data_IF_927016825239
#
_entry.id   IF_927016825239
#
_cell.length_a   1.000
_cell.length_b   1.000
_cell.length_c   1.000
_cell.angle_alpha   90.00
_cell.angle_beta   90.00
_cell.angle_gamma   90.00
#
_symmetry.space_group_name_H-M   'P 1'
#
loop_
_entity.id
_entity.type
_entity.pdbx_description
1 polymer ?
#
# COMPACT_ATOMS: atom_id res chain seq x y z
N UNK A 1 -7.97 -2.91 0.05
CA UNK A 1 -7.51 -3.02 1.47
C UNK A 1 -6.68 -1.71 1.67
N UNK A 2 -6.26 -0.77 0.64
CA UNK A 2 -5.88 0.35 1.11
C UNK A 2 -7.09 1.75 1.62
N UNK A 3 -7.81 1.88 0.89
CA UNK A 3 -9.15 2.30 1.46
C UNK A 3 -9.87 1.76 3.09
N UNK A 4 -9.69 0.69 3.22
CA UNK A 4 -9.94 0.49 4.58
C UNK A 4 -9.28 1.14 5.26
N UNK A 5 -7.91 0.50 5.16
CA UNK A 5 -6.76 0.89 6.01
C UNK A 5 -6.85 2.80 6.26
N UNK A 6 -6.66 3.48 5.16
CA UNK A 6 -6.74 5.14 5.17
C UNK A 6 -8.21 5.59 5.81
N UNK A 7 -9.37 5.16 5.79
CA UNK A 7 -10.29 5.31 6.70
C UNK A 7 -10.90 4.87 7.92
N UNK A 8 -10.09 4.04 8.17
CA UNK A 8 -9.84 3.86 9.49
C UNK A 8 -8.35 4.36 10.71
N UNK A 9 -7.44 4.83 9.61
CA UNK A 9 -6.25 5.25 10.30
C UNK A 9 -6.67 6.91 10.39
N UNK A 10 -8.10 7.63 10.01
CA UNK A 10 -8.03 8.65 10.30
C UNK A 10 -9.03 8.85 11.41
N UNK A 11 -10.16 7.82 11.39
CA UNK A 11 -11.34 8.13 12.60
C UNK A 11 -10.58 7.43 13.81
N UNK A 12 -9.80 6.88 13.59
CA UNK A 12 -8.99 6.41 15.05
C UNK A 12 -8.49 7.85 15.79
N UNK A 13 -7.20 8.53 15.25
CA UNK A 13 -7.33 10.13 15.65
C UNK A 13 -8.50 10.71 16.17
N UNK A 14 -9.72 10.81 14.81
CA UNK A 14 -10.69 12.01 15.19
C UNK A 14 -11.08 11.34 16.13
N UNK A 15 -11.79 10.42 16.66
CA UNK A 15 -12.43 9.97 17.86
C UNK A 15 -11.57 10.25 18.94
N UNK A 16 -10.40 9.73 19.17
CA UNK A 16 -9.76 9.85 19.98
C UNK A 16 -9.51 11.86 20.72
N UNK A 17 -9.52 12.22 19.48
CA UNK A 17 -9.34 13.54 19.33
C UNK A 17 -10.93 14.30 20.16
N UNK A 18 -11.65 13.94 19.57
CA UNK A 18 -13.50 14.05 20.28
C UNK A 18 -13.41 13.68 21.35
N UNK A 19 -12.96 12.52 21.68
CA UNK A 19 -13.02 12.26 23.30
C UNK A 19 -12.48 13.13 24.75
N UNK A 20 -11.04 14.23 23.78
CA UNK A 20 -10.66 15.41 24.86
C UNK A 20 -9.01 14.64 25.14
N UNK A 21 -8.99 13.75 23.62
CA UNK A 21 -7.22 13.43 23.48
C UNK A 21 -6.39 14.65 23.10
N UNK A 22 -5.69 15.06 23.67
CA UNK A 22 -4.42 16.15 23.03
C UNK A 22 -3.33 15.84 23.15
N UNK A 23 -2.82 14.46 22.90
CA UNK A 23 -1.42 13.77 22.69
C UNK A 23 -1.26 13.19 20.98
N UNK A 24 -0.46 14.26 20.24
CA UNK A 24 -0.48 13.74 19.09
C UNK A 24 0.19 12.51 19.09
N UNK A 25 1.04 11.75 20.08
CA UNK A 25 1.63 10.60 19.63
C UNK A 25 0.66 9.12 19.70
N UNK A 26 -0.42 9.65 20.85
CA UNK A 26 -1.24 8.64 20.55
C UNK A 26 -1.92 8.26 19.69
N UNK A 27 -2.39 9.77 19.54
CA UNK A 27 -3.14 9.66 17.82
C UNK A 27 -2.64 9.47 16.84
N UNK A 28 -1.41 9.57 16.32
CA UNK A 28 -0.33 8.75 15.53
C UNK A 28 -0.72 7.06 15.72
N UNK A 29 -0.54 6.37 17.19
CA UNK A 29 -0.24 5.53 17.56
C UNK A 29 -1.55 4.88 16.82
N UNK A 30 -2.72 5.61 17.23
CA UNK A 30 -3.96 4.96 16.98
C UNK A 30 -4.07 4.51 15.71
N UNK A 31 -3.56 6.00 14.74
CA UNK A 31 -4.01 5.49 13.28
C UNK A 31 -3.27 4.98 12.82
N UNK A 32 -1.70 4.05 12.87
CA UNK A 32 -1.21 3.04 12.57
C UNK A 32 -1.93 1.68 13.12
N UNK A 33 -2.28 1.40 14.24
CA UNK A 33 -2.66 0.49 14.64
C UNK A 33 -4.26 0.13 13.90
N UNK A 34 -5.25 1.28 13.75
CA UNK A 34 -6.70 1.23 13.67
C UNK A 34 -6.38 0.82 11.92
N UNK A 35 -5.60 1.55 11.21
CA UNK A 35 -5.21 1.52 9.58
C UNK A 35 -4.59 -0.54 9.31
N UNK A 36 -3.94 -1.09 10.41
CA UNK A 36 -3.23 -2.02 9.94
C UNK A 36 -4.32 -3.11 10.47
N UNK A 37 -5.04 -2.65 11.30
CA UNK A 37 -6.36 -3.78 11.79
C UNK A 37 -7.48 -4.02 10.93
N UNK A 38 -7.71 -2.43 10.71
CA UNK A 38 -8.95 -2.63 9.54
C UNK A 38 -8.67 -3.17 8.18
N UNK A 39 -7.59 -3.07 7.65
CA UNK A 39 -6.94 -3.46 6.38
C UNK A 39 -6.74 -4.99 6.57
N UNK A 40 -5.97 -5.09 7.35
CA UNK A 40 -6.16 -6.49 8.15
C UNK A 40 -7.46 -7.96 8.17
N UNK A 41 -8.45 -6.78 8.82
CA UNK A 41 -9.71 -7.87 8.78
C UNK A 41 -9.86 -7.61 7.66
N UNK A 42 -9.90 -6.88 6.78
CA UNK A 42 -10.47 -6.76 4.85
C UNK A 42 -9.75 -8.01 4.51
N UNK A 43 -8.40 -7.97 4.51
CA UNK A 43 -7.30 -9.26 4.08
C UNK A 43 -7.81 -10.22 4.54
N UNK A 44 -8.23 -10.67 5.95
CA UNK A 44 -8.94 -11.81 5.95
C UNK A 44 -10.00 -12.12 5.62
N UNK A 45 -10.96 -11.51 5.16
CA UNK A 45 -12.21 -11.61 4.54
C UNK A 45 -11.75 -12.48 3.33
N UNK A 46 -10.79 -11.82 2.53
CA UNK A 46 -10.56 -12.13 1.18
C UNK A 46 -9.41 -13.53 1.30
N UNK A 47 -8.92 -13.83 2.28
CA UNK A 47 -8.23 -15.34 2.82
C UNK A 47 -9.12 -16.18 2.70
N UNK A 48 -10.75 -15.77 3.15
CA UNK A 48 -10.98 -16.51 3.74
C UNK A 48 -12.32 -16.99 2.26
N UNK A 49 -12.36 -16.29 1.64
CA UNK A 49 -13.31 -16.41 0.03
C UNK A 49 -12.35 -16.88 -1.10
N UNK A 50 -10.82 -16.49 -1.13
CA UNK A 50 -9.99 -17.33 -1.93
C UNK A 50 -9.03 -18.69 -1.54
N UNK A 51 -9.02 -18.90 -0.08
CA UNK A 51 -8.42 -19.89 0.03
C UNK A 51 -9.79 -20.53 0.58
N UNK A 52 -10.25 -20.62 1.44
CA UNK A 52 -11.11 -21.53 2.08
C UNK A 52 -12.43 -21.82 0.96
N UNK A 53 -13.04 -20.55 0.55
CA UNK A 53 -13.96 -21.15 -0.19
C UNK A 53 -13.44 -21.10 -1.41
N UNK A 54 -12.65 -21.11 -1.60
CA UNK A 54 -11.49 -21.13 -3.55
C UNK A 54 -12.16 -20.09 -4.64
N UNK A 55 -12.74 -19.23 -4.37
CA UNK A 55 -13.60 -18.11 -5.19
C UNK A 55 -12.82 -17.62 -5.73
N UNK A 56 -12.55 -17.26 -7.34
CA UNK A 56 -11.73 -16.76 -8.52
C UNK A 56 -11.41 -15.49 -7.27
N UNK A 57 -10.30 -15.28 -7.45
CA UNK A 57 -9.22 -14.32 -6.92
C UNK A 57 -9.58 -13.03 -7.32
N UNK A 58 -9.15 -12.92 -8.85
CA UNK A 58 -9.95 -11.53 -9.55
C UNK A 58 -11.23 -10.89 -9.09
N UNK A 59 -12.27 -11.65 -9.60
CA UNK A 59 -13.79 -11.39 -8.97
C UNK A 59 -13.58 -10.82 -7.72
N UNK A 60 -13.18 -11.64 -6.38
CA UNK A 60 -13.63 -11.42 -5.01
C UNK A 60 -12.30 -10.09 -4.96
N UNK A 61 -11.33 -9.94 -5.97
CA UNK A 61 -10.23 -8.88 -5.25
C UNK A 61 -11.30 -7.41 -5.96
N UNK A 62 -11.67 -7.41 -7.45
CA UNK A 62 -13.27 -6.20 -7.55
C UNK A 62 -13.87 -5.89 -7.03
N UNK A 63 -14.72 -7.26 -6.30
CA UNK A 63 -15.73 -6.99 -5.34
C UNK A 63 -15.33 -6.39 -3.85
N UNK A 64 -14.20 -6.53 -2.93
CA UNK A 64 -13.77 -5.95 -2.19
C UNK A 64 -13.46 -4.53 -2.63
N UNK A 65 -12.60 -4.32 -3.56
CA UNK A 65 -12.30 -3.31 -4.25
C UNK A 65 -13.23 -2.13 -3.89
N UNK A 66 -14.71 -2.79 -5.02
CA UNK A 66 -15.97 -1.58 -4.86
C UNK A 66 -16.35 -1.62 -2.99
N UNK A 67 -16.52 -2.50 -2.37
CA UNK A 67 -16.91 -2.70 -0.88
C UNK A 67 -16.10 -1.53 -0.03
N UNK A 68 -14.80 -1.69 -0.38
CA UNK A 68 -13.59 -0.87 0.34
C UNK A 68 -13.88 0.66 -0.30
N UNK A 69 -13.88 1.09 -1.63
CA UNK A 69 -14.11 2.21 -1.82
C UNK A 69 -15.61 2.92 -1.04
N UNK A 70 -16.90 1.88 -1.12
CA UNK A 70 -18.39 2.26 -1.06
C UNK A 70 -18.04 2.32 0.50
N UNK A 71 -17.58 1.55 1.45
CA UNK A 71 -17.85 1.84 2.48
C UNK A 71 -16.84 2.78 3.01
N UNK A 72 -15.75 2.78 2.94
CA UNK A 72 -14.69 4.25 3.31
C UNK A 72 -15.18 5.39 2.81
N UNK A 73 -16.23 5.93 1.68
CA UNK A 73 -16.80 6.84 1.21
C UNK A 73 -17.88 6.98 2.42
N UNK A 74 -18.44 6.21 2.44
CA UNK A 74 -19.72 6.38 3.00
C UNK A 74 -19.36 6.92 4.66
N UNK A 75 -18.74 5.84 5.11
CA UNK A 75 -18.37 6.63 7.04
C UNK A 75 -17.14 7.90 6.50
N UNK A 76 -16.69 8.16 5.59
CA UNK A 76 -16.09 9.50 5.36
C UNK A 76 -16.69 10.37 5.24
N UNK A 77 -17.63 10.45 4.80
CA UNK A 77 -18.87 11.09 3.88
C UNK A 77 -19.53 11.44 5.97
N UNK A 78 -20.19 10.43 5.85
CA UNK A 78 -21.14 10.39 7.11
C UNK A 78 -20.32 10.67 8.49
N UNK A 79 -19.04 10.61 9.02
CA UNK A 79 -19.06 11.19 9.69
C UNK A 79 -18.58 12.53 9.74
N UNK A 80 -17.70 13.51 8.46
CA UNK A 80 -17.30 14.92 7.94
C UNK A 80 -18.78 15.10 8.13
N UNK A 81 -19.98 14.86 7.97
CA UNK A 81 -20.84 15.54 7.90
C UNK A 81 -21.84 15.98 9.41
N UNK A 82 -21.39 14.95 10.34
CA UNK A 82 -21.60 15.36 12.05
C UNK A 82 -20.65 16.35 12.49
N UNK A 83 -19.45 16.63 11.68
CA UNK A 83 -18.45 17.49 12.39
C UNK A 83 -18.87 18.62 11.64
N UNK A 84 -18.67 20.09 12.74
CA UNK A 84 -18.61 21.35 12.45
C UNK A 84 -17.93 22.06 11.44
N UNK A 85 -17.08 21.65 11.03
CA UNK A 85 -15.98 21.47 9.94
C UNK A 85 -16.36 21.13 8.15
N UNK A 86 -17.77 20.53 8.38
CA UNK A 86 -18.31 19.65 7.08
C UNK A 86 -17.72 18.64 6.61
N UNK A 87 -16.13 18.05 7.08
CA UNK A 87 -15.28 17.18 6.44
C UNK A 87 -14.81 16.50 8.20
N UNK A 88 -14.38 14.98 7.54
CA UNK A 88 -13.24 14.22 8.45
C UNK A 88 -12.25 14.68 7.81
N UNK A 89 -11.77 15.19 9.29
CA UNK A 89 -10.51 15.99 9.26
C UNK A 89 -10.06 15.85 10.69
N UNK A 90 -8.32 15.95 10.73
CA UNK A 90 -7.78 15.41 12.54
C UNK A 90 -7.00 16.70 12.34
N UNK A 91 -6.38 16.74 13.92
CA UNK A 91 -6.04 18.50 14.18
C UNK A 91 -4.73 18.59 13.87
N UNK A 92 -3.83 19.89 13.62
CA UNK A 92 -2.96 20.37 13.22
C UNK A 92 -1.65 19.48 14.02
N UNK A 93 -1.43 19.28 15.26
CA UNK A 93 -0.36 18.62 15.50
C UNK A 93 -0.56 17.23 14.97
N UNK A 94 -1.26 16.67 14.74
CA UNK A 94 -1.69 14.94 13.87
C UNK A 94 -1.16 15.12 12.63
N UNK A 95 -1.34 15.94 11.81
CA UNK A 95 -1.14 16.51 10.89
C UNK A 95 0.28 17.27 10.49
N UNK A 96 0.81 17.47 11.75
CA UNK A 96 1.96 18.03 11.71
C UNK A 96 3.53 16.60 11.73
N UNK A 97 3.00 15.80 12.29
CA UNK A 97 3.61 14.58 12.32
C UNK A 97 3.89 13.73 11.23
N UNK A 98 2.93 13.69 10.08
CA UNK A 98 2.74 12.71 9.01
C UNK A 98 3.59 13.98 7.82
N UNK A 99 3.29 14.87 7.89
CA UNK A 99 4.11 16.09 6.84
C UNK A 99 5.51 16.65 7.27
N UNK A 100 5.42 16.96 8.23
CA UNK A 100 6.84 17.66 8.81
C UNK A 100 8.29 16.29 8.61
N UNK A 101 9.27 17.08 8.33
CA UNK A 101 10.42 15.84 7.91
C UNK A 101 10.76 15.38 9.48
N UNK A 102 11.15 14.12 9.90
CA UNK A 102 11.59 14.07 11.02
C UNK A 102 12.95 14.69 10.95
N UNK A 103 13.93 14.46 10.63
CA UNK A 103 15.68 15.24 10.90
C UNK A 103 15.21 16.60 10.86
N UNK A 104 16.21 17.10 11.94
CA UNK A 104 15.95 18.76 12.15
C UNK A 104 16.85 19.30 10.89
N UNK A 105 16.07 20.64 10.98
CA UNK A 105 16.06 21.75 9.39
C UNK A 105 18.18 21.82 9.15
N UNK A 106 19.07 21.70 9.91
CA UNK A 106 20.39 22.14 9.46
C UNK A 106 21.15 20.47 9.02
N UNK A 107 20.31 19.49 8.52
CA UNK A 107 20.70 18.21 8.39
C UNK A 107 19.65 17.95 6.88
N UNK A 108 18.74 18.78 6.60
CA UNK A 108 17.42 18.87 5.57
C UNK A 108 18.14 19.55 4.97
N UNK A 109 18.95 20.65 5.28
CA UNK A 109 19.65 21.67 4.14
C UNK A 109 20.79 21.62 3.43
N UNK A 110 21.29 20.58 3.31
CA UNK A 110 22.47 20.21 2.75
C UNK A 110 22.17 19.69 1.52
N UNK A 111 22.90 20.36 0.67
CA UNK A 111 22.61 20.19 -0.70
C UNK A 111 22.95 18.96 -1.00
N UNK A 112 21.54 18.95 -2.30
CA UNK A 112 21.57 17.50 -3.06
C UNK A 112 21.45 16.51 -1.38
N UNK A 113 22.10 16.02 -0.87
CA UNK A 113 21.92 14.91 0.31
C UNK A 113 20.91 14.97 1.08
N UNK A 114 20.96 16.19 1.36
CA UNK A 114 19.42 17.01 2.58
C UNK A 114 18.27 16.52 1.94
N UNK A 115 18.43 17.08 1.18
CA UNK A 115 17.03 16.68 0.29
C UNK A 115 16.12 15.95 -0.04
N UNK A 116 17.41 15.30 -0.42
CA UNK A 116 16.71 13.84 -0.86
C UNK A 116 16.81 12.43 -0.19
N UNK A 117 17.68 12.76 0.96
CA UNK A 117 17.54 11.47 2.35
C UNK A 117 16.87 12.35 3.25
N UNK A 118 16.95 13.41 4.01
CA UNK A 118 16.38 14.09 5.44
C UNK A 118 15.42 14.97 5.25
N UNK A 119 14.78 14.72 4.10
CA UNK A 119 13.43 15.62 4.35
C UNK A 119 12.29 15.09 4.22
N UNK A 120 12.41 13.93 4.55
CA UNK A 120 11.08 12.77 4.09
C UNK A 120 10.09 13.27 5.86
N UNK A 121 8.93 12.64 5.70
CA UNK A 121 8.00 12.08 6.91
C UNK A 121 8.75 10.86 7.13
N UNK A 122 8.10 10.46 8.45
CA UNK A 122 8.54 9.31 9.01
C UNK A 122 8.00 7.79 7.97
N UNK A 123 6.92 7.83 7.83
CA UNK A 123 6.26 7.26 7.01
C UNK A 123 6.62 6.65 5.68
N UNK A 124 7.71 7.83 5.07
CA UNK A 124 8.65 7.27 3.97
C UNK A 124 9.56 6.41 4.48
N UNK A 125 10.35 6.25 5.59
CA UNK A 125 11.57 5.84 6.18
C UNK A 125 10.68 4.17 6.35
N UNK A 126 9.97 4.38 7.25
CA UNK A 126 8.90 3.23 7.35
C UNK A 126 8.83 2.31 6.42
N UNK A 127 8.53 2.67 5.31
CA UNK A 127 8.21 2.11 3.93
C UNK A 127 9.99 1.54 3.71
N UNK A 128 10.45 2.71 3.10
CA UNK A 128 11.71 2.19 3.33
C UNK A 128 12.28 0.87 3.74
N UNK A 129 12.34 0.90 5.28
CA UNK A 129 12.82 0.13 6.47
C UNK A 129 11.84 -1.64 6.17
N UNK A 130 10.39 -1.23 5.97
CA UNK A 130 9.75 -2.61 5.65
C UNK A 130 10.03 -2.94 4.05
N UNK A 131 10.36 -2.57 3.56
CA UNK A 131 10.59 -2.91 1.79
C UNK A 131 11.85 -3.83 2.23
N UNK A 132 12.83 -3.53 3.40
CA UNK A 132 14.55 -3.83 3.19
C UNK A 132 14.60 -5.51 4.09
N UNK A 133 13.33 -5.19 5.18
CA UNK A 133 13.15 -6.04 6.32
C UNK A 133 12.40 -7.36 5.44
N UNK A 134 11.38 -7.10 4.09
CA UNK A 134 10.89 -8.10 3.19
C UNK A 134 11.65 -8.28 2.79
N UNK A 135 12.78 -7.76 1.78
CA UNK A 135 13.73 -8.65 1.39
C UNK A 135 14.76 -9.32 1.54
N UNK A 136 14.71 -9.13 3.29
CA UNK A 136 15.72 -9.85 4.25
C UNK A 136 15.06 -10.92 4.31
N UNK A 137 13.51 -11.24 5.19
CA UNK A 137 12.69 -11.87 5.27
C UNK A 137 12.19 -12.90 4.04
N UNK A 138 12.07 -12.54 2.87
CA UNK A 138 12.04 -13.51 1.88
C UNK A 138 13.33 -14.63 1.12
N UNK A 139 14.76 -13.34 1.63
CA UNK A 139 15.89 -14.10 1.12
C UNK A 139 16.58 -14.35 2.12
N UNK A 140 16.34 -14.51 3.70
CA UNK A 140 17.71 -15.06 4.51
C UNK A 140 16.72 -15.74 5.22
N UNK A 141 15.55 -15.83 5.54
CA UNK A 141 14.44 -16.71 6.60
C UNK A 141 14.22 -17.79 5.50
N UNK A 142 14.15 -19.01 6.54
CA UNK A 142 13.47 -20.18 6.28
C UNK A 142 12.09 -20.14 5.91
N UNK A 143 11.34 -19.19 6.87
CA UNK A 143 9.98 -19.08 6.26
C UNK A 143 9.55 -17.84 5.04
N UNK A 144 10.32 -17.20 4.97
CA UNK A 144 10.46 -16.63 3.43
C UNK A 144 10.80 -17.65 2.60
N UNK A 145 11.80 -18.49 2.93
CA UNK A 145 12.20 -19.57 1.62
C UNK A 145 10.55 -20.36 1.79
N UNK A 146 10.17 -20.63 2.63
CA UNK A 146 8.99 -21.74 2.86
C UNK A 146 7.65 -21.03 1.96
N UNK A 147 7.39 -19.52 2.07
CA UNK A 147 6.62 -18.80 1.55
C UNK A 147 6.57 -18.58 0.08
N UNK A 148 7.82 -18.71 -0.28
CA UNK A 148 8.33 -18.90 -1.90
C UNK A 148 8.13 -19.92 -2.76
N UNK A 149 8.26 -20.83 -1.96
CA UNK A 149 8.22 -22.87 -2.19
C UNK A 149 6.52 -22.69 -2.32
N UNK A 150 5.54 -22.14 -1.49
CA UNK A 150 4.48 -22.22 -1.31
C UNK A 150 3.81 -21.57 -2.86
N UNK A 151 4.46 -20.43 -2.60
CA UNK A 151 4.17 -19.38 -4.00
C UNK A 151 4.58 -20.21 -5.94
N UNK A 152 5.81 -21.19 -5.92
CA UNK A 152 6.21 -21.44 -7.00
C UNK A 152 5.43 -22.83 -7.04
N UNK A 153 5.18 -23.73 -6.08
CA UNK A 153 5.00 -25.34 -6.08
C UNK A 153 4.17 -25.36 -5.01
N UNK A 154 2.75 -25.39 -4.46
CA UNK A 154 2.04 -25.60 -3.41
C UNK A 154 2.26 -27.31 -3.15
N UNK A 155 2.12 -27.95 -3.91
CA UNK A 155 1.98 -29.10 -4.19
C UNK A 155 3.07 -29.73 -3.42
N UNK A 156 4.38 -29.48 -4.19
CA UNK A 156 6.08 -29.63 -3.87
C UNK A 156 6.32 -28.96 -2.34
N UNK A 157 5.35 -28.07 -2.07
CA UNK A 157 5.81 -27.66 -0.51
C UNK A 157 5.10 -28.64 0.66
N UNK A 158 3.58 -28.50 0.05
CA UNK A 158 2.80 -29.40 0.87
C UNK A 158 3.39 -31.11 0.99
N UNK A 159 4.17 -31.57 0.16
CA UNK A 159 4.85 -32.97 0.49
C UNK A 159 6.14 -32.85 1.24
N UNK A 160 6.52 -31.85 1.00
CA UNK A 160 7.63 -31.11 2.14
C UNK A 160 7.38 -31.20 3.47
N UNK A 161 5.58 -31.17 3.26
CA UNK A 161 5.41 -31.44 5.70
C UNK A 161 5.10 -29.31 5.36
N UNK A 162 5.02 -28.45 4.53
CA UNK A 162 4.85 -27.17 4.86
C UNK A 162 3.32 -26.92 4.46
N UNK A 163 3.01 -26.37 5.60
CA UNK A 163 1.55 -26.12 5.68
C UNK A 163 0.94 -25.31 4.82
N UNK A 164 0.72 -25.09 3.59
CA UNK A 164 0.34 -24.17 2.45
C UNK A 164 -0.75 -23.34 3.14
N UNK A 165 -1.79 -23.66 3.33
CA UNK A 165 -3.03 -23.12 4.11
C UNK A 165 -2.93 -21.75 4.78
N UNK A 166 -2.04 -22.24 5.92
CA UNK A 166 -1.63 -21.22 7.21
C UNK A 166 -0.45 -20.10 6.43
N UNK A 167 0.65 -20.48 5.32
CA UNK A 167 1.50 -19.63 4.81
C UNK A 167 0.72 -18.68 3.86
N UNK A 168 -0.11 -19.63 3.17
CA UNK A 168 -1.50 -18.23 2.59
C UNK A 168 -1.86 -17.36 3.16
N UNK A 169 -2.35 -17.63 4.40
CA UNK A 169 -3.46 -17.01 5.31
C UNK A 169 -2.43 -15.92 5.37
N UNK A 170 -1.41 -16.19 6.41
CA UNK A 170 -0.33 -15.37 6.92
C UNK A 170 0.02 -14.22 5.87
N UNK A 171 0.14 -14.57 4.57
CA UNK A 171 0.89 -13.73 3.58
C UNK A 171 -0.18 -12.69 3.30
N UNK A 172 -1.01 -13.53 2.95
CA UNK A 172 -2.59 -12.31 2.64
C UNK A 172 -2.91 -11.19 3.40
N UNK A 173 -2.97 -11.65 4.94
CA UNK A 173 -3.44 -10.80 5.92
C UNK A 173 -2.13 -9.69 6.27
N UNK A 174 -1.06 -10.51 5.84
CA UNK A 174 0.33 -9.52 6.61
C UNK A 174 0.14 -8.29 5.92
N UNK A 175 0.08 -8.85 4.39
CA UNK A 175 0.39 -8.21 2.96
C UNK A 175 -0.79 -7.24 3.08
N UNK A 176 -2.13 -7.58 3.49
CA UNK A 176 -3.21 -6.43 3.02
C UNK A 176 -3.26 -5.70 4.53
N UNK A 177 -2.76 -6.00 5.85
CA UNK A 177 -2.42 -5.08 6.83
C UNK A 177 -1.47 -3.84 6.47
N UNK A 178 -0.30 -4.23 5.67
CA UNK A 178 0.94 -3.41 5.53
C UNK A 178 0.27 -2.52 4.32
N UNK A 179 -0.28 -3.14 3.06
CA UNK A 179 -1.40 -2.74 2.05
C UNK A 179 -1.68 -0.99 2.84
N UNK A 180 -3.13 -1.08 4.03
CA UNK A 180 -3.65 -0.09 4.24
C UNK A 180 -2.47 0.98 5.41
N UNK A 181 -1.23 0.45 5.32
CA UNK A 181 -0.44 1.51 5.83
C UNK A 181 -0.12 2.59 4.69
N UNK A 182 -0.07 2.16 3.70
CA UNK A 182 -0.13 3.18 2.01
C UNK A 182 -1.33 4.19 1.64
N UNK A 183 -2.48 3.16 2.52
CA UNK A 183 -3.91 4.29 2.68
C UNK A 183 -4.00 5.27 3.57
N UNK A 184 -3.15 5.08 4.48
CA UNK A 184 -3.29 5.71 5.65
C UNK A 184 -2.05 7.12 5.05
N UNK A 185 -1.00 6.78 4.43
CA UNK A 185 -0.01 7.16 4.04
C UNK A 185 -0.76 8.78 3.24
N UNK A 186 -1.68 8.17 2.02
CA UNK A 186 -2.28 9.10 1.09
C UNK A 186 -3.47 9.84 1.49
N UNK A 187 -4.35 9.56 2.93
CA UNK A 187 -4.88 9.92 3.55
C UNK A 187 -4.20 11.46 4.38
N UNK A 188 -3.19 11.22 5.15
CA UNK A 188 -2.66 11.84 6.21
C UNK A 188 -1.91 13.29 5.44
N UNK A 189 -0.69 12.64 4.20
CA UNK A 189 0.45 13.67 3.66
C UNK A 189 -0.39 14.52 2.94
N UNK A 190 0.22 15.71 2.90
CA UNK A 190 -0.43 17.11 1.99
C UNK A 190 0.69 16.79 0.91
N UNK A 191 1.48 16.15 0.64
CA UNK A 191 2.02 16.45 -0.82
C UNK A 191 1.86 15.03 -1.58
N UNK A 192 1.29 13.96 -1.20
CA UNK A 192 0.81 12.59 -1.68
C UNK A 192 -0.77 12.61 -1.52
N UNK A 193 -0.98 13.03 -1.21
CA UNK A 193 -3.19 12.89 -1.23
C UNK A 193 -3.78 14.32 -0.56
N UNK A 194 -4.33 14.31 0.89
CA UNK A 194 -5.30 15.63 1.19
C UNK A 194 -4.76 16.31 2.61
N UNK A 195 -3.29 15.36 2.85
CA UNK A 195 -3.40 16.26 4.46
C UNK A 195 -3.55 16.07 5.44
N UNK A 196 -4.14 15.17 5.88
CA UNK A 196 -5.48 14.89 7.19
C UNK A 196 -6.30 15.00 7.08
N UNK A 197 -7.19 15.22 5.80
CA UNK A 197 -8.66 15.10 5.58
C UNK A 197 -9.18 13.99 5.09
N UNK A 198 -10.48 13.98 4.80
CA UNK A 198 -10.96 12.80 3.96
C UNK A 198 -11.80 13.28 2.76
N UNK A 199 -11.49 13.06 1.46
CA UNK A 199 -11.91 13.80 0.80
C UNK A 199 -12.66 12.47 -0.22
N UNK A 200 -13.46 12.72 -0.80
CA UNK A 200 -14.48 11.67 -1.37
C UNK A 200 -13.36 11.12 -2.48
N UNK A 201 -13.01 9.51 -3.08
CA UNK A 201 -12.58 8.46 -3.61
C UNK A 201 -10.81 9.17 -3.69
N UNK A 202 -10.15 9.64 -2.53
CA UNK A 202 -8.61 10.49 -3.02
C UNK A 202 -7.79 9.44 -2.53
N UNK A 203 -7.75 7.50 -2.69
CA UNK A 203 -7.14 6.25 -2.63
C UNK A 203 -7.34 5.76 -4.08
N UNK A 204 -8.51 6.38 -4.55
CA UNK A 204 -8.65 5.82 -6.58
C UNK A 204 -7.49 5.81 -6.86
N UNK A 205 -7.32 4.66 -7.36
CA UNK A 205 -6.36 4.38 -8.80
C UNK A 205 -5.00 4.17 -7.99
N UNK A 206 -4.80 4.70 -6.82
CA UNK A 206 -3.14 4.21 -6.31
C UNK A 206 -2.84 2.42 -5.93
N UNK A 207 -4.07 1.83 -5.68
CA UNK A 207 -4.13 0.75 -5.44
C UNK A 207 -3.82 -0.52 -7.33
N UNK A 208 -4.31 -0.25 -8.02
CA UNK A 208 -3.64 -0.44 -9.45
C UNK A 208 -2.81 -0.18 -9.85
N UNK A 209 -2.29 1.40 -9.58
CA UNK A 209 -0.49 2.00 -9.55
C UNK A 209 0.69 1.01 -9.22
N UNK A 210 -0.02 0.36 -7.69
CA UNK A 210 0.92 -0.74 -6.86
C UNK A 210 0.51 -1.55 -7.09
N UNK A 211 -0.03 -2.69 -8.17
CA UNK A 211 0.16 -3.46 -8.81
C UNK A 211 1.04 -3.63 -9.83
N UNK A 212 0.49 -2.67 -10.70
CA UNK A 212 1.51 -1.97 -12.02
C UNK A 212 3.12 -2.02 -11.33
N UNK A 213 3.82 -1.55 -10.32
CA UNK A 213 4.79 -1.30 -9.92
C UNK A 213 5.34 -2.66 -9.39
N UNK A 214 4.70 -3.62 -8.88
CA UNK A 214 4.80 -5.26 -8.36
C UNK A 214 5.16 -5.52 -9.70
N UNK A 215 4.37 -5.55 -10.49
CA UNK A 215 4.33 -6.71 -11.63
C UNK A 215 5.93 -5.79 -12.50
N UNK A 216 6.34 -4.78 -12.36
CA UNK A 216 7.52 -4.36 -13.32
C UNK A 216 8.53 -4.53 -12.32
N UNK A 217 8.69 -4.73 -10.81
CA UNK A 217 9.40 -5.00 -9.92
C UNK A 217 10.24 -6.45 -9.97
N UNK A 218 9.42 -7.10 -10.79
CA UNK A 218 9.22 -8.37 -10.46
C UNK A 218 9.27 -9.13 -9.57
N UNK A 219 7.83 -9.25 -8.81
CA UNK A 219 7.91 -9.61 -7.34
C UNK A 219 9.00 -9.33 -6.41
N UNK A 220 9.72 -8.35 -6.88
CA UNK A 220 11.67 -8.72 -5.39
C UNK A 220 11.24 -7.01 -5.53
N UNK A 221 11.10 -7.29 -3.82
CA UNK A 221 10.77 -6.00 -3.02
C UNK A 221 12.16 -4.75 -3.38
N UNK A 222 13.17 -5.50 -3.35
CA UNK A 222 14.53 -4.42 -3.75
C UNK A 222 14.17 -3.73 -4.65
N UNK A 223 14.07 -4.38 -5.74
CA UNK A 223 13.40 -4.04 -7.01
C UNK A 223 12.37 -2.81 -7.14
N UNK A 224 11.31 -3.32 -6.23
CA UNK A 224 10.38 -2.22 -6.02
C UNK A 224 10.79 -0.94 -5.12
N UNK A 225 12.16 -0.67 -4.59
CA UNK A 225 12.05 0.43 -4.03
C UNK A 225 12.42 1.62 -5.00
N UNK A 226 13.65 0.78 -6.34
CA UNK A 226 14.20 1.46 -6.92
C UNK A 226 12.89 1.68 -8.37
N UNK A 227 12.04 1.03 -8.32
CA UNK A 227 10.57 1.11 -9.48
C UNK A 227 9.76 2.39 -8.68
N UNK A 228 9.63 2.44 -7.71
CA UNK A 228 8.67 3.45 -7.01
C UNK A 228 9.13 4.53 -6.86
N UNK A 229 10.80 5.10 -7.00
CA UNK A 229 11.57 6.18 -7.44
C UNK A 229 11.38 6.58 -8.52
N UNK A 230 11.60 5.82 -9.22
CA UNK A 230 10.68 5.97 -11.26
C UNK A 230 9.83 6.42 -11.17
N UNK A 231 8.49 5.63 -10.44
CA UNK A 231 7.30 6.04 -10.69
C UNK A 231 6.78 7.24 -10.05
N UNK A 232 7.33 7.83 -8.52
CA UNK A 232 7.46 8.93 -8.30
C UNK A 232 7.83 10.25 -8.62
N UNK A 233 9.30 9.86 -9.36
CA UNK A 233 9.49 10.80 -10.31
C UNK A 233 8.31 10.99 -11.46
N UNK A 234 7.99 10.14 -11.95
CA UNK A 234 6.99 10.32 -13.36
C UNK A 234 5.97 11.07 -12.65
N UNK A 235 5.18 10.70 -11.57
CA UNK A 235 3.94 11.31 -11.28
C UNK A 235 4.45 12.91 -10.25
N UNK A 236 5.56 13.35 -9.99
CA UNK A 236 5.62 14.44 -9.93
C UNK A 236 6.55 15.67 -11.07
N UNK A 237 6.53 15.02 -12.22
CA UNK A 237 6.95 15.70 -13.31
C UNK A 237 5.69 17.03 -13.75
N UNK A 238 4.53 16.70 -13.62
CA UNK A 238 3.75 17.66 -13.31
C UNK A 238 3.66 18.90 -12.86
N UNK A 239 4.42 18.84 -11.46
CA UNK A 239 4.47 19.72 -10.90
C UNK A 239 5.78 20.45 -10.65
N UNK A 240 7.16 20.32 -11.94
CA UNK A 240 8.19 20.39 -11.72
C UNK A 240 8.64 20.72 -13.88
N UNK A 241 7.76 20.29 -14.56
CA UNK A 241 7.83 20.66 -15.69
C UNK A 241 6.57 20.79 -16.39
N UNK A 242 5.71 21.90 -15.82
CA UNK A 242 4.38 22.30 -16.40
C UNK A 242 4.59 22.45 -18.14
N UNK A 243 4.62 22.21 -19.07
CA UNK A 243 4.22 22.48 -20.63
C UNK A 243 2.95 23.23 -20.16
N UNK A 244 3.14 24.04 -20.93
CA UNK A 244 1.47 25.05 -20.99
C UNK A 244 0.97 24.46 -22.08
N UNK A 245 1.28 23.52 -22.99
CA UNK A 245 0.35 22.89 -24.12
C UNK A 245 -0.33 21.51 -24.13
N UNK A 246 0.04 20.74 -22.69
CA UNK A 246 -0.31 19.91 -21.93
C UNK A 246 -1.29 19.73 -21.05
N UNK A 247 -2.14 19.17 -20.77
CA UNK A 247 -3.31 19.54 -19.63
C UNK A 247 -2.48 18.33 -19.08
N UNK A 248 -3.29 18.95 -17.20
CA UNK A 248 -2.33 18.12 -16.33
C UNK A 248 -2.80 17.03 -16.05
N UNK A 249 -3.79 16.35 -16.81
CA UNK A 249 -4.48 14.79 -16.89
C UNK A 249 -3.88 14.02 -17.70
N UNK A 250 -3.02 14.37 -19.13
CA UNK A 250 -1.83 14.07 -19.42
C UNK A 250 -0.73 13.32 -18.80
N UNK A 251 -0.45 14.34 -17.54
CA UNK A 251 0.56 13.70 -17.00
C UNK A 251 0.22 12.54 -16.44
N UNK A 252 -0.98 12.68 -15.52
CA UNK A 252 -1.54 11.66 -14.61
C UNK A 252 -1.32 10.28 -14.99
N UNK A 253 -1.84 10.14 -16.61
CA UNK A 253 -1.81 8.81 -17.48
C UNK A 253 -0.35 8.65 -17.59
N UNK A 254 0.26 9.63 -17.44
CA UNK A 254 2.39 9.01 -18.18
C UNK A 254 2.57 7.68 -17.14
N UNK A 255 2.10 7.42 -15.77
CA UNK A 255 2.71 6.56 -15.13
C UNK A 255 2.11 4.75 -15.75
N UNK A 256 0.20 4.89 -16.00
CA UNK A 256 -0.13 3.97 -16.60
C UNK A 256 0.26 3.73 -18.33
N UNK A 257 1.18 4.31 -18.92
CA UNK A 257 1.67 4.46 -20.22
C UNK A 257 2.90 3.70 -19.76
N UNK A 258 3.43 4.45 -19.17
CA UNK A 258 5.09 3.55 -18.85
C UNK A 258 4.64 2.06 -18.39
N UNK A 259 3.42 2.09 -17.61
CA UNK A 259 3.58 0.53 -16.96
C UNK A 259 3.30 -0.18 -17.91
N UNK A 260 2.19 0.37 -19.12
CA UNK A 260 2.08 -0.58 -19.78
C UNK A 260 3.02 -1.51 -21.12
N UNK A 261 3.71 -0.06 -21.45
CA UNK A 261 4.84 -0.42 -22.29
C UNK A 261 6.44 -1.37 -21.96
N UNK A 262 6.10 -1.13 -20.29
CA UNK A 262 7.16 -2.03 -19.67
C UNK A 262 6.51 -3.59 -19.53
N UNK A 263 5.50 -3.69 -19.50
CA UNK A 263 4.22 -5.18 -19.42
C UNK A 263 4.96 -5.51 -20.65
N UNK A 264 4.61 -4.88 -21.97
CA UNK A 264 4.90 -5.58 -23.20
C UNK A 264 6.11 -5.45 -23.34
N UNK A 265 7.54 -4.91 -22.98
CA UNK A 265 8.79 -5.27 -23.06
C UNK A 265 9.20 -6.45 -22.32
N UNK A 266 8.60 -6.87 -20.86
CA UNK A 266 9.02 -7.85 -19.98
C UNK A 266 8.31 -8.60 -20.65
N UNK A 267 6.80 -8.52 -21.03
CA UNK A 267 6.24 -10.07 -21.81
C UNK A 267 7.11 -10.42 -22.72
N UNK A 268 7.70 -9.72 -23.93
CA UNK A 268 8.55 -10.33 -24.68
C UNK A 268 10.15 -10.62 -24.62
N UNK A 269 10.24 -10.51 -23.44
CA UNK A 269 11.48 -11.08 -23.18
C UNK A 269 11.51 -12.39 -22.43
N UNK A 270 11.34 -13.36 -22.72
CA UNK A 270 11.04 -14.52 -22.53
C UNK A 270 11.97 -14.88 -21.60
N UNK A 271 12.37 -14.32 -20.37
CA UNK A 271 13.27 -14.81 -19.54
C UNK A 271 12.54 -15.33 -18.17
N UNK A 272 12.76 -16.88 -17.59
CA UNK A 272 12.27 -17.37 -16.66
C UNK A 272 12.20 -16.64 -15.33
N UNK A 273 13.43 -15.63 -15.25
CA UNK A 273 14.15 -15.35 -13.62
C UNK A 273 12.96 -13.76 -14.12
N UNK A 274 11.98 -13.34 -15.02
CA UNK A 274 11.05 -12.38 -15.02
C UNK A 274 10.38 -12.99 -14.67
N UNK A 275 9.48 -13.89 -14.42
CA UNK A 275 7.89 -14.71 -14.40
C UNK A 275 7.51 -14.31 -13.16
N UNK A 276 6.22 -14.08 -13.09
CA UNK A 276 5.57 -14.52 -11.28
C UNK A 276 5.65 -15.65 -11.02
N UNK A 277 5.27 -15.81 -10.06
CA UNK A 277 5.57 -17.20 -8.82
C UNK A 277 4.62 -18.08 -9.87
N UNK A 278 4.36 -19.06 -10.57
CA UNK A 278 3.73 -20.29 -11.24
C UNK A 278 2.47 -20.48 -10.50
N UNK A 279 2.64 -20.46 -9.15
CA UNK A 279 0.96 -20.64 -8.44
C UNK A 279 0.22 -19.39 -8.33
N UNK A 280 0.71 -18.44 -8.54
CA UNK A 280 -0.30 -16.93 -8.51
C UNK A 280 -1.27 -16.66 -9.06
N UNK A 281 -2.21 -16.77 -8.15
CA UNK A 281 -4.21 -16.50 -8.24
C UNK A 281 -4.40 -18.05 -8.78
N UNK A 282 -3.90 -19.14 -8.78
CA UNK A 282 -4.11 -20.36 -8.57
C UNK A 282 -4.86 -21.12 -6.85
N UNK A 283 -6.42 -21.20 -6.97
CA UNK A 283 -6.31 -22.30 -5.81
C UNK A 283 -5.77 -23.60 -6.17
N UNK A 284 -5.32 -24.13 -4.39
CA UNK A 284 -4.73 -25.19 -4.32
C UNK A 284 -5.30 -26.36 -3.95
N UNK A 285 -5.75 -27.16 -4.32
CA UNK A 285 -6.17 -28.63 -4.37
C UNK A 285 -5.26 -30.19 -3.67
N UNK A 286 -5.26 -30.41 -1.97
CA UNK A 286 -4.83 -30.90 -1.59
C UNK A 286 -5.09 -32.56 -2.56
N UNK A 287 -6.08 -32.74 -3.06
CA UNK A 287 -6.81 -34.00 -3.85
C UNK A 287 -6.16 -34.15 -4.66
N UNK A 288 -6.12 -32.73 -5.43
CA UNK A 288 -5.29 -33.36 -7.09
C UNK A 288 -4.10 -33.41 -7.55
N UNK A 289 -3.15 -34.20 -6.56
CA UNK A 289 -1.75 -34.65 -6.52
C UNK A 289 -1.53 -35.27 -7.62
#
# INVERSE_FOLDING_TARGET
MMFLGGIAGILGPYYYEKAGGTNPYVALFLALVCSLVCAGLGALVFSVLTITLRANQNVTGLALTMFGTGFANYFGEAVGASDPSGFLSVSAGVKGIFNNPVFPAPLAELPVVGKLLFSHNFMVYLAVVLALLLAWFLGRTRRGLNLRAVGESPATADAAGINVTLYRYLATCIGGAITGLGGLYLVMNAAAGVGGAWVHNCINGYGWLAVALVIFAVWNPKRALWCSLIFGGLACMRYYYPISFIPASIYDIVPYIVTAVVLVVVSLKHNRNHQPPESLGLSYFREER
#
